data_IF_042661096813
#
_entry.id   IF_042661096813
#
_cell.length_a   1.000
_cell.length_b   1.000
_cell.length_c   1.000
_cell.angle_alpha   90.00
_cell.angle_beta   90.00
_cell.angle_gamma   90.00
#
_symmetry.space_group_name_H-M   'P 1'
#
loop_
_entity.id
_entity.type
_entity.pdbx_description
1 polymer ?
#
# COMPACT_ATOMS: atom_id res chain seq x y z
N UNK A 1 14.64 -52.12 60.77
CA UNK A 1 15.70 -51.54 59.64
C UNK A 1 14.57 -52.81 58.88
N UNK A 2 14.86 -51.10 57.60
CA UNK A 2 15.16 -51.47 56.18
C UNK A 2 14.13 -52.59 55.46
N UNK A 3 13.36 -52.57 54.32
CA UNK A 3 13.33 -51.63 53.05
C UNK A 3 12.41 -52.07 52.14
N UNK A 4 11.91 -51.67 50.98
CA UNK A 4 11.80 -50.56 50.21
C UNK A 4 10.51 -50.53 49.35
N UNK A 5 10.07 -49.33 49.59
CA UNK A 5 8.80 -48.30 48.92
C UNK A 5 9.47 -48.31 47.24
N UNK A 6 8.39 -48.40 46.07
CA UNK A 6 8.09 -48.04 44.92
C UNK A 6 8.62 -46.86 44.57
N UNK A 7 9.65 -46.61 44.24
CA UNK A 7 10.46 -45.16 43.49
C UNK A 7 9.50 -45.40 42.08
N UNK A 8 8.77 -45.14 41.51
CA UNK A 8 8.71 -44.49 40.11
C UNK A 8 9.09 -42.66 39.89
N UNK A 9 10.11 -42.50 39.59
CA UNK A 9 10.33 -41.21 39.51
C UNK A 9 9.48 -40.22 37.96
N UNK A 10 9.30 -39.46 38.65
CA UNK A 10 8.49 -38.73 37.27
C UNK A 10 9.45 -38.31 36.24
N UNK A 11 9.05 -38.73 34.68
CA UNK A 11 9.55 -38.52 33.55
C UNK A 11 9.28 -37.16 33.28
N UNK A 12 10.46 -36.41 33.47
CA UNK A 12 11.12 -35.43 33.15
C UNK A 12 10.88 -34.92 31.78
N UNK A 13 9.62 -34.49 31.29
CA UNK A 13 9.83 -33.94 29.88
C UNK A 13 10.10 -32.73 29.81
N UNK A 14 11.94 -32.97 29.50
CA UNK A 14 12.26 -31.97 28.80
C UNK A 14 11.76 -31.10 27.49
N UNK A 15 10.59 -30.22 28.14
CA UNK A 15 10.57 -29.71 26.67
C UNK A 15 11.32 -28.72 26.53
N UNK A 16 12.20 -29.12 25.48
CA UNK A 16 13.04 -28.09 24.64
C UNK A 16 11.93 -26.92 23.76
N UNK A 17 12.69 -25.59 24.33
CA UNK A 17 11.63 -24.69 23.81
C UNK A 17 12.36 -24.14 22.92
N UNK A 18 12.44 -24.59 21.14
CA UNK A 18 12.91 -24.73 20.07
C UNK A 18 13.96 -22.87 20.19
N UNK A 19 14.78 -22.98 20.23
CA UNK A 19 15.48 -21.38 20.09
C UNK A 19 15.05 -21.11 19.01
N UNK A 20 15.13 -19.21 19.11
CA UNK A 20 14.45 -18.29 18.31
C UNK A 20 15.16 -18.40 16.76
N UNK A 21 16.10 -19.65 16.71
CA UNK A 21 16.74 -19.74 15.21
C UNK A 21 16.21 -20.82 14.93
N UNK A 22 15.99 -21.83 15.60
CA UNK A 22 15.21 -23.27 15.19
C UNK A 22 13.58 -23.24 14.94
N UNK A 23 12.84 -22.22 15.27
CA UNK A 23 11.74 -21.90 14.81
C UNK A 23 11.37 -21.58 13.69
N UNK A 24 12.88 -20.58 13.32
CA UNK A 24 12.58 -20.18 11.77
C UNK A 24 12.66 -21.06 10.23
N UNK A 25 13.51 -22.59 10.96
CA UNK A 25 13.38 -23.39 10.11
C UNK A 25 12.76 -24.72 9.69
N UNK A 26 11.87 -24.77 10.65
CA UNK A 26 10.69 -25.44 10.75
C UNK A 26 9.35 -25.00 9.79
N UNK A 27 9.60 -23.85 9.69
CA UNK A 27 8.57 -23.40 8.20
C UNK A 27 8.89 -23.03 7.20
N UNK A 28 10.42 -23.17 7.23
CA UNK A 28 10.90 -23.37 5.94
C UNK A 28 10.99 -24.66 5.04
N UNK A 29 10.79 -25.67 5.75
CA UNK A 29 10.68 -27.11 4.97
C UNK A 29 9.25 -27.81 3.83
N UNK A 30 8.52 -27.27 3.94
CA UNK A 30 7.69 -27.03 2.53
C UNK A 30 8.69 -26.45 1.95
N UNK A 31 9.13 -27.10 1.18
CA UNK A 31 10.32 -26.63 -0.13
C UNK A 31 9.68 -25.46 -1.32
N UNK A 32 9.17 -24.27 -1.24
CA UNK A 32 8.95 -24.02 -2.23
C UNK A 32 9.79 -23.88 -3.27
N UNK A 33 9.83 -24.47 -4.45
CA UNK A 33 11.04 -24.00 -5.84
C UNK A 33 11.51 -23.24 -6.00
N UNK A 34 13.10 -23.02 -5.97
CA UNK A 34 13.65 -21.67 -5.69
C UNK A 34 13.25 -21.13 -7.20
N UNK A 35 12.38 -21.20 -8.22
CA UNK A 35 11.80 -20.17 -8.80
C UNK A 35 10.95 -19.66 -8.50
N UNK A 36 10.16 -20.24 -7.46
CA UNK A 36 8.91 -19.54 -6.54
C UNK A 36 9.22 -18.48 -5.11
N UNK A 37 10.28 -18.75 -4.60
CA UNK A 37 11.07 -18.14 -3.70
C UNK A 37 11.93 -16.80 -4.42
N UNK A 38 12.62 -16.84 -5.53
CA UNK A 38 13.42 -16.11 -5.98
C UNK A 38 13.17 -15.51 -7.60
N UNK A 39 13.27 -16.40 -8.20
CA UNK A 39 13.12 -15.95 -9.64
C UNK A 39 12.24 -15.16 -10.30
N UNK A 40 10.59 -15.95 -9.53
CA UNK A 40 9.33 -15.27 -9.80
C UNK A 40 9.53 -13.59 -9.42
N UNK A 41 9.77 -13.56 -7.94
CA UNK A 41 9.56 -12.30 -7.49
C UNK A 41 10.42 -11.12 -8.43
N UNK A 42 11.77 -11.35 -7.91
CA UNK A 42 12.79 -10.87 -9.12
C UNK A 42 12.48 -10.04 -10.83
N UNK A 43 11.99 -11.43 -11.34
CA UNK A 43 11.20 -11.43 -12.80
C UNK A 43 9.88 -10.40 -12.66
N UNK A 44 9.30 -10.70 -11.50
CA UNK A 44 7.89 -9.57 -11.56
C UNK A 44 8.17 -8.05 -11.14
N UNK A 45 9.25 -8.03 -10.28
CA UNK A 45 10.39 -6.63 -9.70
C UNK A 45 10.54 -6.06 -10.91
N UNK A 46 11.50 -6.76 -12.38
CA UNK A 46 12.20 -6.10 -13.18
C UNK A 46 11.31 -5.88 -14.60
N UNK A 47 9.98 -6.51 -14.25
CA UNK A 47 8.88 -6.07 -15.49
C UNK A 47 7.99 -4.72 -14.47
N UNK A 48 8.00 -5.07 -13.56
CA UNK A 48 7.12 -3.99 -12.97
C UNK A 48 7.66 -2.16 -13.01
N UNK A 49 9.44 -2.58 -12.84
CA UNK A 49 10.01 -1.27 -13.29
C UNK A 49 10.35 -1.17 -14.52
N UNK A 50 9.87 -1.89 -15.71
CA UNK A 50 10.04 -1.99 -17.32
C UNK A 50 8.59 -1.31 -17.35
N UNK A 51 7.46 -1.71 -17.15
CA UNK A 51 6.48 -0.96 -17.09
C UNK A 51 5.60 0.59 -16.30
N UNK A 52 6.49 0.32 -15.43
CA UNK A 52 6.86 1.99 -14.28
C UNK A 52 7.22 2.55 -15.43
N UNK A 53 8.47 2.51 -15.62
CA UNK A 53 9.31 3.41 -16.47
C UNK A 53 8.69 3.69 -18.20
N UNK A 54 8.34 2.72 -18.63
CA UNK A 54 7.10 2.60 -20.08
C UNK A 54 6.21 4.15 -19.81
N UNK A 55 5.15 3.51 -18.28
CA UNK A 55 4.07 4.23 -17.73
C UNK A 55 4.56 5.73 -18.02
N UNK A 56 5.36 6.10 -17.24
CA UNK A 56 6.17 7.30 -16.62
C UNK A 56 6.40 8.22 -17.98
N UNK A 57 7.69 7.39 -18.70
CA UNK A 57 7.68 7.80 -20.01
C UNK A 57 6.70 8.36 -20.68
N UNK A 58 5.76 7.33 -20.88
CA UNK A 58 4.28 8.21 -21.81
C UNK A 58 3.53 9.03 -21.46
N UNK A 59 3.39 9.38 -19.91
CA UNK A 59 3.50 10.02 -19.96
C UNK A 59 3.94 11.89 -20.18
N UNK A 60 4.88 11.55 -20.16
CA UNK A 60 5.58 12.49 -20.88
C UNK A 60 5.56 12.95 -22.22
N UNK A 61 4.71 12.11 -23.14
CA UNK A 61 4.64 11.94 -24.59
C UNK A 61 3.46 13.39 -24.57
N UNK A 62 3.80 14.57 -25.55
CA UNK A 62 3.11 15.43 -26.19
C UNK A 62 2.03 15.10 -27.29
N UNK A 63 2.08 13.88 -27.78
CA UNK A 63 1.06 13.20 -28.81
C UNK A 63 0.30 12.83 -28.58
N UNK A 64 -0.94 12.49 -28.26
CA UNK A 64 -2.21 12.08 -27.47
C UNK A 64 -2.79 10.82 -28.78
N UNK A 65 -1.98 10.76 -30.00
CA UNK A 65 -3.09 10.04 -30.91
C UNK A 65 -2.34 9.02 -31.34
N UNK A 66 -0.63 8.62 -30.46
CA UNK A 66 0.21 7.55 -30.32
C UNK A 66 -0.19 6.43 -28.83
N UNK A 67 -0.29 5.39 -29.41
CA UNK A 67 -0.60 5.06 -28.20
C UNK A 67 0.56 4.29 -27.20
N UNK A 68 0.48 3.53 -26.42
CA UNK A 68 1.97 3.33 -25.25
C UNK A 68 2.74 2.65 -26.52
N UNK A 69 2.07 1.46 -26.94
CA UNK A 69 3.31 0.39 -28.14
C UNK A 69 3.96 1.47 -28.72
N UNK A 70 2.92 1.68 -29.80
CA UNK A 70 3.26 2.72 -30.68
C UNK A 70 4.91 3.50 -30.57
N UNK A 71 4.25 4.74 -28.99
CA UNK A 71 5.30 5.33 -28.53
C UNK A 71 6.86 4.47 -27.84
N UNK A 72 6.61 2.96 -27.42
CA UNK A 72 7.80 2.43 -26.96
C UNK A 72 8.31 1.92 -27.92
N UNK A 73 7.90 1.80 -29.41
CA UNK A 73 8.01 1.40 -30.60
C UNK A 73 9.01 1.97 -31.67
N UNK A 74 8.57 3.45 -31.62
CA UNK A 74 8.66 4.73 -32.13
C UNK A 74 10.18 5.45 -31.40
N UNK A 75 9.85 5.62 -30.10
CA UNK A 75 10.81 6.15 -29.23
C UNK A 75 11.31 5.42 -28.16
N UNK A 76 12.05 4.11 -28.40
CA UNK A 76 12.41 3.55 -27.38
C UNK A 76 13.48 4.12 -26.50
N UNK A 77 14.24 5.08 -27.22
CA UNK A 77 15.29 6.12 -26.24
C UNK A 77 14.33 7.19 -25.36
N UNK A 78 12.97 7.08 -25.58
CA UNK A 78 12.71 8.21 -24.32
C UNK A 78 12.01 7.51 -22.94
N UNK A 79 12.33 5.79 -22.68
CA UNK A 79 12.02 5.45 -21.88
C UNK A 79 12.46 6.18 -20.44
N UNK A 80 13.95 6.76 -20.88
CA UNK A 80 14.64 7.81 -19.81
C UNK A 80 13.90 8.64 -19.29
N UNK A 81 12.98 9.38 -19.54
CA UNK A 81 11.77 10.66 -19.21
C UNK A 81 11.07 9.99 -18.07
N UNK A 82 10.83 8.69 -18.14
CA UNK A 82 10.27 8.15 -17.34
C UNK A 82 10.86 7.88 -16.06
N UNK A 83 11.72 8.11 -15.85
CA UNK A 83 13.05 7.59 -14.62
C UNK A 83 12.58 8.53 -13.48
N UNK A 84 12.35 9.75 -13.16
CA UNK A 84 11.54 10.51 -12.35
C UNK A 84 10.55 10.22 -11.63
N UNK A 85 9.38 9.78 -12.53
CA UNK A 85 7.85 8.88 -11.99
C UNK A 85 8.36 7.94 -11.62
N UNK A 86 9.36 6.65 -12.45
CA UNK A 86 9.22 5.11 -11.98
C UNK A 86 9.79 4.73 -10.30
N UNK A 87 11.42 6.01 -10.62
CA UNK A 87 11.82 6.42 -9.33
C UNK A 87 10.99 6.33 -7.75
N UNK A 88 10.58 7.20 -8.39
CA UNK A 88 9.07 8.23 -7.14
C UNK A 88 8.80 7.27 -6.83
N UNK A 89 8.13 6.34 -7.84
CA UNK A 89 6.71 6.00 -7.40
C UNK A 89 7.34 4.76 -6.66
N UNK A 90 7.97 3.79 -7.36
CA UNK A 90 8.98 2.74 -6.29
C UNK A 90 8.98 2.96 -5.82
N UNK A 91 10.08 3.72 -5.28
CA UNK A 91 10.61 4.39 -4.08
C UNK A 91 9.48 4.61 -2.83
N UNK A 92 8.77 4.96 -3.11
CA UNK A 92 7.04 5.26 -1.97
C UNK A 92 6.49 3.66 -1.72
N UNK A 93 6.00 2.76 -2.76
CA UNK A 93 6.02 1.46 -2.69
C UNK A 93 6.89 0.39 -1.94
N UNK A 94 8.42 0.56 -2.15
CA UNK A 94 9.15 -0.34 -1.86
C UNK A 94 9.41 0.37 -0.26
N UNK A 95 9.16 1.17 0.20
CA UNK A 95 9.35 1.76 1.68
C UNK A 95 8.23 1.71 2.18
N UNK A 96 6.81 1.41 1.69
CA UNK A 96 5.43 1.10 2.07
C UNK A 96 5.60 -0.60 2.80
N UNK A 97 6.10 -1.09 1.48
CA UNK A 97 6.73 -2.77 2.24
C UNK A 97 7.40 -2.80 2.69
N UNK A 98 8.55 -1.94 2.99
CA UNK A 98 9.57 -2.49 3.89
C UNK A 98 9.15 -2.23 5.28
N UNK A 99 8.37 -1.30 5.49
CA UNK A 99 7.77 -1.15 6.45
C UNK A 99 7.12 -2.23 6.91
N UNK A 100 6.01 -2.92 6.35
CA UNK A 100 5.51 -4.38 6.83
C UNK A 100 6.16 -5.47 7.18
N UNK A 101 7.51 -5.49 5.87
CA UNK A 101 8.64 -6.25 6.28
C UNK A 101 9.52 -5.95 7.57
N UNK A 102 9.80 -4.69 8.15
CA UNK A 102 10.40 -4.81 9.06
C UNK A 102 9.61 -4.88 10.48
N UNK A 103 8.33 -4.43 10.44
CA UNK A 103 7.61 -4.50 11.80
C UNK A 103 7.15 -6.47 11.81
N UNK A 104 7.20 -6.81 10.19
CA UNK A 104 7.19 -8.29 10.67
C UNK A 104 8.32 -8.89 11.34
N UNK A 105 9.20 -8.70 10.63
CA UNK A 105 10.28 -9.31 11.54
C UNK A 105 10.58 -8.98 13.01
N UNK A 106 10.26 -7.81 13.23
CA UNK A 106 10.35 -7.03 15.11
C UNK A 106 9.78 -8.35 15.54
N UNK A 107 8.45 -8.53 15.29
CA UNK A 107 7.51 -9.29 15.99
C UNK A 107 7.42 -10.66 15.82
N UNK A 108 8.64 -11.36 14.99
CA UNK A 108 8.68 -12.67 14.17
C UNK A 108 7.82 -13.43 13.84
N UNK A 109 6.70 -12.51 13.16
CA UNK A 109 6.08 -12.97 11.93
C UNK A 109 6.94 -13.46 10.58
N UNK A 110 6.67 -14.68 9.96
CA UNK A 110 7.42 -14.56 8.97
C UNK A 110 6.53 -14.35 7.40
N UNK A 111 7.41 -13.10 6.91
CA UNK A 111 7.16 -12.83 5.88
C UNK A 111 7.58 -12.77 4.38
N UNK A 112 7.15 -12.79 3.72
CA UNK A 112 7.60 -12.72 2.13
C UNK A 112 8.32 -11.59 1.53
N UNK A 113 9.32 -12.08 0.42
CA UNK A 113 9.37 -10.76 -0.47
C UNK A 113 8.72 -10.12 -0.92
N UNK A 114 8.63 -8.68 -1.20
CA UNK A 114 7.57 -8.34 -1.83
C UNK A 114 7.27 -8.70 -3.21
N UNK A 115 5.68 -9.16 -3.44
CA UNK A 115 5.68 -9.42 -5.06
C UNK A 115 4.81 -8.54 -6.09
N UNK A 116 5.87 -7.53 -6.15
CA UNK A 116 5.41 -6.79 -7.52
C UNK A 116 4.60 -7.08 -8.27
N UNK A 117 3.48 -6.53 -8.75
CA UNK A 117 2.34 -6.59 -9.92
C UNK A 117 2.53 -5.59 -10.58
N UNK A 118 3.14 -6.02 -12.34
CA UNK A 118 3.23 -4.84 -13.02
C UNK A 118 1.81 -5.11 -13.92
N UNK A 119 1.63 -3.63 -14.12
CA UNK A 119 0.48 -2.88 -14.38
C UNK A 119 0.57 -2.61 -16.02
N UNK A 120 -0.43 -2.27 -16.64
CA UNK A 120 -0.75 -1.56 -18.20
C UNK A 120 -0.01 -0.31 -17.78
N UNK A 121 0.93 0.27 -19.16
CA UNK A 121 1.85 1.31 -19.20
C UNK A 121 0.42 2.66 -19.51
N UNK A 122 -0.61 2.40 -20.28
CA UNK A 122 -1.58 3.47 -20.38
C UNK A 122 -1.96 3.71 -18.90
N UNK A 123 -2.15 3.14 -17.36
CA UNK A 123 -2.02 3.90 -16.73
C UNK A 123 -0.72 4.28 -15.96
N UNK A 124 -0.68 3.27 -14.51
CA UNK A 124 0.37 3.62 -13.57
C UNK A 124 1.56 2.81 -14.06
N UNK A 125 1.48 1.81 -14.56
CA UNK A 125 2.77 0.63 -14.94
C UNK A 125 2.80 -0.13 -14.16
N UNK A 126 1.39 0.06 -12.97
CA UNK A 126 2.38 -1.13 -11.03
C UNK A 126 0.28 -1.24 -11.21
N UNK A 127 0.28 -1.78 -10.64
CA UNK A 127 -1.03 -2.90 -9.67
C UNK A 127 -0.82 -2.72 -8.00
N UNK A 128 0.70 -2.17 -8.06
CA UNK A 128 1.16 -1.96 -6.70
C UNK A 128 2.13 -3.23 -6.14
N UNK A 129 2.25 -3.38 -4.65
CA UNK A 129 2.91 -4.96 -4.36
C UNK A 129 1.91 -5.44 -3.45
N UNK A 130 2.83 -6.77 -2.72
CA UNK A 130 1.96 -7.32 -1.82
C UNK A 130 2.77 -8.46 -1.67
N UNK A 131 3.13 -7.99 0.39
CA UNK A 131 3.50 -8.98 0.88
C UNK A 131 2.78 -9.95 1.20
N UNK A 132 3.21 -11.21 0.97
CA UNK A 132 2.33 -12.16 2.22
C UNK A 132 3.01 -12.78 3.09
N UNK A 133 2.17 -12.45 4.05
CA UNK A 133 2.09 -13.15 5.62
C UNK A 133 2.33 -14.49 5.41
N UNK A 134 3.23 -15.49 5.91
CA UNK A 134 3.22 -16.83 6.18
C UNK A 134 2.21 -17.43 7.48
N UNK A 135 2.13 -16.75 8.11
CA UNK A 135 1.96 -17.47 9.72
C UNK A 135 0.16 -16.48 10.14
N UNK A 136 -0.13 -16.43 10.43
CA UNK A 136 -1.15 -15.78 11.34
C UNK A 136 -1.00 -14.94 12.50
N UNK A 137 -0.95 -13.57 12.21
CA UNK A 137 -0.78 -13.08 13.48
C UNK A 137 -1.63 -13.02 14.63
N UNK A 138 -0.97 -13.47 15.63
CA UNK A 138 -1.35 -14.10 16.94
C UNK A 138 -1.44 -13.09 17.93
N UNK A 139 -0.86 -11.72 17.55
CA UNK A 139 -0.48 -10.58 18.88
C UNK A 139 -1.79 -9.71 18.15
N UNK A 140 -2.28 -8.68 18.77
CA UNK A 140 -3.17 -7.61 18.45
C UNK A 140 -1.71 -6.31 18.29
N UNK A 141 -1.18 -6.60 18.86
CA UNK A 141 -0.01 -5.07 18.79
C UNK A 141 0.64 -5.66 17.29
N UNK A 142 1.05 -6.70 17.12
CA UNK A 142 1.80 -7.15 16.13
C UNK A 142 0.57 -6.84 14.94
N UNK A 143 -0.40 -7.49 15.09
CA UNK A 143 -1.30 -7.01 13.83
C UNK A 143 -1.44 -5.50 13.82
N UNK A 144 -1.50 -4.35 14.67
CA UNK A 144 -1.63 -2.86 14.64
C UNK A 144 -0.56 -2.35 14.08
N UNK A 145 0.95 -2.58 14.45
CA UNK A 145 2.43 -2.36 14.42
C UNK A 145 2.40 -2.37 12.91
N UNK A 146 2.40 -3.65 12.32
CA UNK A 146 2.52 -4.13 11.05
C UNK A 146 1.59 -3.50 9.77
N UNK A 147 0.31 -3.37 10.44
CA UNK A 147 -0.78 -2.96 9.44
C UNK A 147 -0.78 -1.44 9.48
N UNK A 148 -0.09 -0.57 10.29
CA UNK A 148 0.33 0.90 10.09
C UNK A 148 1.66 1.37 9.78
N UNK A 149 2.59 0.35 9.69
CA UNK A 149 4.11 0.47 9.36
C UNK A 149 4.02 0.68 7.83
N UNK A 150 3.82 0.11 7.10
CA UNK A 150 3.94 0.10 5.47
C UNK A 150 3.25 1.99 4.94
N UNK A 151 1.75 1.91 5.28
CA UNK A 151 0.96 3.06 5.42
C UNK A 151 1.60 4.29 5.43
N UNK A 152 2.44 4.60 6.79
CA UNK A 152 3.05 5.55 7.41
C UNK A 152 4.70 5.72 6.67
N UNK A 153 5.24 4.45 6.57
CA UNK A 153 6.08 4.66 5.82
C UNK A 153 6.20 5.17 4.00
N UNK A 154 5.45 4.91 3.34
CA UNK A 154 5.03 5.07 2.14
C UNK A 154 4.34 6.56 2.08
N UNK A 155 3.75 6.81 3.24
CA UNK A 155 3.18 8.43 3.11
C UNK A 155 4.26 9.09 3.68
N UNK A 156 5.32 9.13 4.25
CA UNK A 156 6.34 9.91 4.91
C UNK A 156 7.04 10.14 3.54
N UNK A 157 7.74 9.10 2.34
CA UNK A 157 8.09 9.48 1.05
C UNK A 157 7.24 9.94 0.12
N UNK A 158 6.13 9.87 0.21
CA UNK A 158 4.98 10.37 -0.74
C UNK A 158 4.94 11.44 -0.28
N UNK A 159 4.69 12.75 1.04
CA UNK A 159 5.01 14.07 1.17
C UNK A 159 6.16 14.38 0.82
N UNK A 160 7.46 13.98 0.74
CA UNK A 160 8.28 14.66 0.69
C UNK A 160 9.16 14.70 -0.64
N UNK A 161 8.27 13.61 -2.05
CA UNK A 161 8.28 13.37 -2.83
C UNK A 161 6.98 14.76 -3.75
N UNK A 162 5.80 14.54 -2.77
CA UNK A 162 4.97 15.45 -3.29
C UNK A 162 5.77 17.16 -3.13
N UNK A 163 6.00 17.51 -2.05
CA UNK A 163 6.72 19.06 -1.93
C UNK A 163 7.80 19.25 -3.04
N UNK A 164 8.80 18.09 -3.61
CA UNK A 164 9.73 18.46 -4.59
C UNK A 164 8.88 18.23 -5.92
N UNK A 165 7.75 17.71 -6.00
CA UNK A 165 7.02 17.27 -7.64
C UNK A 165 6.29 18.80 -7.44
N UNK A 166 5.58 19.70 -6.61
CA UNK A 166 4.84 20.66 -6.86
C UNK A 166 6.16 21.39 -6.85
N UNK A 167 7.17 21.39 -6.45
CA UNK A 167 8.60 23.06 -6.59
C UNK A 167 8.56 22.98 -8.53
N UNK A 168 8.42 21.68 -8.75
CA UNK A 168 8.89 21.38 -10.33
C UNK A 168 7.90 21.06 -11.38
N UNK A 169 6.26 21.61 -10.63
CA UNK A 169 5.28 21.93 -11.86
C UNK A 169 5.38 23.05 -12.10
N UNK A 170 4.06 23.24 -13.36
CA UNK A 170 4.43 24.30 -14.06
C UNK A 170 2.95 24.58 -13.59
N UNK A 171 2.69 25.87 -13.62
CA UNK A 171 1.11 26.72 -13.60
C UNK A 171 0.59 26.81 -15.07
N UNK A 172 -0.23 26.76 -15.51
CA UNK A 172 -0.56 26.91 -16.97
C UNK A 172 -1.65 27.58 -17.04
N UNK A 173 -2.81 28.07 -17.79
CA UNK A 173 -4.23 28.66 -17.95
C UNK A 173 -4.79 27.61 -18.56
N UNK A 174 -5.89 27.00 -17.63
CA UNK A 174 -6.72 26.40 -17.91
C UNK A 174 -7.13 25.78 -19.38
N UNK A 175 -7.00 25.02 -19.54
CA UNK A 175 -7.22 24.25 -21.27
C UNK A 175 -9.10 23.66 -21.31
N UNK A 176 -9.51 24.60 -22.02
CA UNK A 176 -10.93 24.09 -22.50
C UNK A 176 -10.55 22.92 -23.51
N UNK A 177 -9.85 21.47 -22.68
CA UNK A 177 -10.03 20.63 -23.84
C UNK A 177 -10.53 19.16 -22.75
N UNK A 178 -10.73 18.12 -23.61
CA UNK A 178 -10.81 16.76 -23.22
C UNK A 178 -9.50 16.14 -22.32
N UNK A 179 -9.58 15.76 -21.28
CA UNK A 179 -7.94 15.45 -20.90
C UNK A 179 -8.05 15.03 -18.98
N UNK A 180 -7.28 14.15 -19.14
CA UNK A 180 -7.53 13.62 -17.33
C UNK A 180 -7.51 14.41 -16.37
N UNK A 181 -8.17 14.86 -15.47
CA UNK A 181 -7.90 15.69 -14.31
C UNK A 181 -7.70 14.90 -13.05
N UNK A 182 -6.87 15.20 -12.06
CA UNK A 182 -6.74 14.29 -10.81
C UNK A 182 -7.54 14.83 -9.90
N UNK A 183 -8.35 14.00 -8.82
CA UNK A 183 -8.86 14.53 -8.07
C UNK A 183 -7.77 15.00 -6.59
N UNK A 184 -8.08 16.55 -6.32
CA UNK A 184 -7.19 16.91 -5.68
C UNK A 184 -7.78 15.98 -4.26
N UNK A 185 -6.82 15.24 -3.32
CA UNK A 185 -6.79 15.38 -1.71
C UNK A 185 -6.34 16.32 -0.91
N UNK A 186 -7.28 16.06 0.17
CA UNK A 186 -7.36 17.27 0.64
C UNK A 186 -5.48 17.62 1.23
N UNK A 187 -4.96 16.90 1.10
CA UNK A 187 -3.11 17.00 1.54
C UNK A 187 -2.84 17.92 0.58
N UNK A 188 -3.28 17.68 -1.36
CA UNK A 188 -2.77 18.06 -2.16
C UNK A 188 -2.99 19.51 -2.32
N UNK A 189 -4.49 19.62 -2.02
CA UNK A 189 -5.37 21.21 -1.46
C UNK A 189 -4.20 21.94 -1.06
N UNK A 190 -4.18 21.77 0.32
CA UNK A 190 -2.97 22.11 1.17
C UNK A 190 -1.49 22.47 1.03
N UNK A 191 -1.19 21.29 0.17
CA UNK A 191 0.23 21.34 0.01
C UNK A 191 0.94 22.38 -1.14
N UNK A 192 -0.86 22.33 -2.38
CA UNK A 192 -0.47 22.69 -3.36
C UNK A 192 -0.32 24.97 -2.70
N UNK A 193 -1.57 24.80 -2.00
CA UNK A 193 -1.73 26.29 -1.53
C UNK A 193 -0.69 26.74 -0.88
N UNK A 194 0.18 25.48 0.07
CA UNK A 194 1.21 26.19 0.71
C UNK A 194 2.34 26.59 -0.13
N UNK A 195 2.71 25.77 -1.02
CA UNK A 195 4.13 26.02 -2.06
C UNK A 195 3.87 26.74 -2.98
N UNK A 196 2.58 26.83 -4.02
CA UNK A 196 2.62 27.42 -5.48
C UNK A 196 1.27 28.84 -4.80
N UNK A 197 0.99 28.91 -3.67
CA UNK A 197 -0.27 29.81 -3.67
C UNK A 197 -1.18 29.53 -4.07
N UNK A 198 -2.37 30.77 -3.62
CA UNK A 198 -3.56 30.73 -4.32
C UNK A 198 -3.48 31.34 -5.96
N UNK A 199 -4.41 30.26 -6.58
CA UNK A 199 -4.52 30.05 -8.01
C UNK A 199 -5.76 30.87 -8.35
N UNK A 200 -5.93 31.39 -9.27
CA UNK A 200 -6.90 31.95 -9.96
C UNK A 200 -8.04 30.79 -10.63
N UNK A 201 -9.28 31.08 -11.06
CA UNK A 201 -9.79 30.14 -11.11
C UNK A 201 -9.41 29.37 -12.57
N UNK A 202 -8.82 30.73 -13.45
CA UNK A 202 -8.18 30.16 -14.77
C UNK A 202 -6.95 29.12 -15.05
N UNK A 203 -6.39 29.11 -13.71
CA UNK A 203 -4.86 28.66 -13.54
C UNK A 203 -4.96 27.58 -13.51
N UNK A 204 -4.58 25.94 -14.04
CA UNK A 204 -4.21 24.99 -13.01
C UNK A 204 -3.00 24.34 -13.27
N UNK A 205 -2.47 23.21 -12.20
CA UNK A 205 -1.06 22.84 -12.45
C UNK A 205 -0.81 21.78 -13.33
N UNK A 206 0.15 21.67 -13.75
CA UNK A 206 0.34 20.55 -14.71
C UNK A 206 1.66 20.24 -13.59
N UNK A 207 1.31 18.70 -12.97
CA UNK A 207 2.09 18.14 -12.16
C UNK A 207 3.53 17.35 -12.72
N UNK A 208 4.50 17.75 -12.30
CA UNK A 208 6.16 17.03 -12.44
C UNK A 208 5.44 15.87 -12.67
N UNK A 209 6.22 14.73 -13.11
CA UNK A 209 6.19 13.19 -13.11
C UNK A 209 6.45 13.09 -11.73
N UNK A 210 7.17 13.71 -11.12
CA UNK A 210 7.38 13.39 -9.25
C UNK A 210 6.31 13.51 -8.87
N UNK A 211 5.76 14.94 -8.89
CA UNK A 211 4.38 15.32 -7.84
C UNK A 211 3.20 14.07 -8.39
N UNK A 212 3.15 13.78 -9.98
CA UNK A 212 1.93 13.00 -10.27
C UNK A 212 2.51 11.10 -9.65
N UNK A 213 3.68 10.66 -9.59
CA UNK A 213 4.04 9.92 -8.31
C UNK A 213 3.57 9.74 -7.21
N UNK A 214 4.17 10.68 -6.91
CA UNK A 214 3.49 11.06 -5.52
C UNK A 214 2.03 11.44 -5.09
N UNK A 215 1.48 11.71 -5.89
CA UNK A 215 -0.34 11.85 -5.95
C UNK A 215 -0.40 10.39 -5.79
N UNK A 216 -0.09 9.37 -7.01
CA UNK A 216 -0.38 8.28 -7.04
C UNK A 216 0.04 7.13 -6.17
N UNK A 217 0.84 7.59 -5.08
CA UNK A 217 1.41 7.31 -4.18
C UNK A 217 0.53 7.49 -2.45
N UNK A 218 -0.21 8.88 -2.34
CA UNK A 218 -0.81 8.89 -1.68
C UNK A 218 -1.91 8.20 -1.73
N UNK A 219 -2.43 8.25 -3.38
CA UNK A 219 -3.62 7.38 -3.36
C UNK A 219 -3.84 5.77 -3.39
N UNK A 220 -2.62 5.53 -3.22
CA UNK A 220 -2.34 3.76 -2.89
C UNK A 220 -2.27 3.67 -1.26
N UNK A 221 -1.66 4.88 -0.62
CA UNK A 221 -1.74 4.71 0.60
C UNK A 221 -3.62 4.68 1.39
N UNK A 222 -4.19 5.75 0.45
CA UNK A 222 -5.70 5.89 1.12
C UNK A 222 -6.42 4.91 0.27
N UNK A 223 -6.09 3.91 -0.62
CA UNK A 223 -6.85 2.74 -0.59
C UNK A 223 -6.11 1.64 0.32
N UNK A 224 -5.02 1.65 0.72
CA UNK A 224 -4.89 0.28 1.85
C UNK A 224 -5.35 0.62 2.97
N UNK A 225 -5.29 1.95 3.79
CA UNK A 225 -6.13 2.47 4.77
C UNK A 225 -7.78 2.52 4.58
N UNK A 226 -8.00 1.66 4.05
CA UNK A 226 -9.76 1.42 4.00
C UNK A 226 -9.67 0.80 5.04
N UNK A 227 -10.69 0.96 6.02
CA UNK A 227 -11.15 0.30 7.33
C UNK A 227 -11.87 -1.26 6.68
N UNK A 228 -11.71 -2.38 5.64
CA UNK A 228 -12.13 -3.35 4.93
C UNK A 228 -11.21 -4.18 5.60
N UNK A 229 -11.69 -5.67 5.55
CA UNK A 229 -11.11 -6.48 4.92
C UNK A 229 -10.05 -6.69 5.38
N UNK A 230 -8.91 -7.48 4.80
CA UNK A 230 -7.54 -7.45 5.05
C UNK A 230 -6.76 -6.35 4.55
N UNK A 231 -7.16 -5.57 4.45
CA UNK A 231 -6.36 -3.93 4.01
C UNK A 231 -5.60 -3.65 5.02
N UNK A 232 -4.30 -2.99 4.87
CA UNK A 232 -3.87 -2.28 6.20
C UNK A 232 -4.80 -1.70 7.24
N UNK A 233 -5.56 -0.86 6.28
CA UNK A 233 -6.59 -0.35 7.52
C UNK A 233 -7.53 -0.84 8.12
N UNK A 234 -7.95 -2.02 7.66
CA UNK A 234 -8.34 -3.14 8.12
C UNK A 234 -7.68 -3.14 9.63
N UNK A 235 -6.64 -3.81 9.36
CA UNK A 235 -5.82 -4.38 10.25
C UNK A 235 -5.86 -3.48 11.29
N UNK A 236 -5.74 -2.18 11.50
CA UNK A 236 -5.41 -1.21 12.16
C UNK A 236 -6.76 -1.14 12.83
N UNK A 237 -7.89 -1.17 11.71
CA UNK A 237 -9.68 -0.77 12.67
C UNK A 237 -9.89 -2.46 13.35
N UNK A 238 -9.31 -3.29 12.84
CA UNK A 238 -9.77 -4.19 14.07
C UNK A 238 -9.06 -4.16 15.19
N UNK A 239 -7.38 -3.68 14.92
CA UNK A 239 -6.58 -3.51 16.08
C UNK A 239 -7.66 -2.85 16.81
N UNK A 240 -8.03 -1.61 16.72
CA UNK A 240 -8.55 -0.66 17.47
C UNK A 240 -10.39 -0.77 18.17
N UNK A 241 -10.65 -1.85 17.10
CA UNK A 241 -12.26 -2.04 17.67
C UNK A 241 -12.88 -3.14 17.61
N UNK A 242 -11.90 -4.06 17.30
CA UNK A 242 -12.57 -5.35 17.21
C UNK A 242 -13.25 -5.70 16.26
N UNK A 243 -14.28 -6.64 16.53
CA UNK A 243 -15.39 -7.02 15.88
C UNK A 243 -15.77 -6.14 14.91
N UNK A 244 -16.34 -4.97 15.48
CA UNK A 244 -17.15 -3.56 15.39
C UNK A 244 -16.63 -3.13 13.58
N UNK A 245 -15.28 -3.31 13.60
CA UNK A 245 -14.09 -2.95 12.40
C UNK A 245 -15.65 -3.68 10.83
N UNK A 246 -16.19 -4.87 11.54
CA UNK A 246 -17.07 -5.26 10.12
C UNK A 246 -18.02 -4.32 10.14
N UNK A 247 -18.83 -4.22 11.28
CA UNK A 247 -20.21 -2.88 10.62
C UNK A 247 -19.10 -2.18 9.99
N UNK A 248 -18.52 -0.79 10.33
CA UNK A 248 -17.97 -0.11 9.87
C UNK A 248 -17.33 -0.03 8.67
N UNK A 249 -17.13 -1.55 7.89
CA UNK A 249 -16.52 -2.14 6.53
C UNK A 249 -18.19 -2.22 5.70
N UNK A 250 -19.15 -2.88 6.66
CA UNK A 250 -20.10 -2.87 5.89
C UNK A 250 -20.76 -1.85 5.30
N UNK A 251 -20.94 -0.46 6.47
CA UNK A 251 -21.74 0.80 6.07
C UNK A 251 -20.49 1.59 5.03
N UNK A 252 -19.50 1.25 4.96
CA UNK A 252 -18.51 1.98 4.18
C UNK A 252 -18.18 1.54 2.49
N UNK A 253 -19.01 0.05 2.28
CA UNK A 253 -19.61 -0.35 0.63
C UNK A 253 -20.58 0.55 -0.05
N UNK A 254 -21.67 1.19 0.66
CA UNK A 254 -22.66 1.54 -0.25
C UNK A 254 -21.90 2.74 0.09
N UNK A 255 -21.51 3.84 0.55
CA UNK A 255 -20.66 5.10 0.61
C UNK A 255 -20.17 4.59 -0.93
N UNK A 256 -18.83 3.91 -0.93
CA UNK A 256 -18.06 3.57 -1.89
C UNK A 256 -18.31 3.35 -3.44
N UNK A 257 -19.91 2.86 -2.94
CA UNK A 257 -21.09 2.84 -4.08
C UNK A 257 -21.50 4.08 -4.88
N UNK A 258 -21.91 4.97 -4.01
CA UNK A 258 -22.48 5.99 -4.48
C UNK A 258 -20.96 6.89 -4.89
N UNK A 259 -19.80 6.96 -4.18
CA UNK A 259 -18.86 7.98 -5.17
C UNK A 259 -18.55 7.04 -6.61
N UNK A 260 -18.72 5.66 -6.89
CA UNK A 260 -18.61 5.10 -8.11
C UNK A 260 -19.67 5.54 -9.08
N UNK A 261 -21.00 5.71 -8.85
CA UNK A 261 -21.62 6.23 -9.15
C UNK A 261 -21.94 7.65 -9.63
N UNK A 262 -21.48 8.42 -8.68
CA UNK A 262 -21.41 9.39 -8.69
C UNK A 262 -20.02 10.20 -9.06
N UNK A 263 -19.11 9.51 -9.01
CA UNK A 263 -17.45 10.04 -9.79
C UNK A 263 -16.99 8.63 -10.26
N UNK A 264 -15.55 8.48 -9.69
CA UNK A 264 -15.16 7.65 -10.39
C UNK A 264 -15.87 5.95 -10.43
N UNK A 265 -15.67 5.81 -12.14
CA UNK A 265 -16.26 3.60 -11.72
C UNK A 265 -15.54 2.98 -11.34
N UNK A 266 -14.17 3.30 -11.37
CA UNK A 266 -13.37 2.38 -10.69
C UNK A 266 -13.50 1.71 -8.64
N UNK A 267 -14.58 2.67 -8.27
CA UNK A 267 -14.87 1.76 -6.90
C UNK A 267 -15.99 0.77 -7.13
N UNK A 268 -16.59 0.66 -8.34
CA UNK A 268 -17.09 -0.56 -8.41
C UNK A 268 -15.83 -1.93 -8.06
N UNK A 269 -15.15 -1.72 -8.79
CA UNK A 269 -14.17 -2.54 -8.95
C UNK A 269 -13.28 -3.53 -7.62
N UNK A 270 -12.84 -1.66 -7.09
CA UNK A 270 -12.85 -1.97 -5.57
C UNK A 270 -13.77 -2.80 -5.02
N UNK A 271 -14.62 -2.52 -4.83
CA UNK A 271 -15.56 -2.76 -3.80
C UNK A 271 -15.80 -4.20 -4.72
N UNK A 272 -16.37 -4.78 -5.25
CA UNK A 272 -16.20 -6.17 -5.86
C UNK A 272 -14.43 -6.98 -5.63
N UNK A 273 -13.31 -5.94 -5.87
CA UNK A 273 -11.75 -7.32 -5.40
C UNK A 273 -12.13 -7.32 -3.68
N UNK A 274 -12.47 -5.96 -2.75
CA UNK A 274 -12.54 -6.33 -1.44
C UNK A 274 -13.81 -7.13 -1.02
N UNK A 275 -14.89 -7.22 -1.67
CA UNK A 275 -15.80 -8.26 -1.36
C UNK A 275 -15.51 -9.59 -1.59
N UNK A 276 -14.41 -9.89 -2.46
CA UNK A 276 -14.16 -10.98 -2.65
C UNK A 276 -12.94 -11.70 -1.65
N UNK A 277 -12.24 -10.38 -1.15
CA UNK A 277 -11.14 -11.01 -0.40
C UNK A 277 -12.09 -11.06 1.16
N UNK A 278 -13.52 -10.67 1.30
CA UNK A 278 -14.22 -10.82 2.61
C UNK A 278 -14.06 -9.14 3.43
N UNK A 279 -15.06 -8.84 3.70
CA UNK A 279 -15.11 -8.07 4.10
C UNK A 279 -14.91 -7.35 6.07
N UNK A 280 -14.94 -8.18 6.58
CA UNK A 280 -14.64 -8.68 7.63
C UNK A 280 -12.72 -9.32 8.38
N UNK A 281 -12.20 -8.42 9.04
CA UNK A 281 -10.79 -8.99 9.15
C UNK A 281 -11.19 -10.61 10.28
N UNK A 282 -10.28 -11.56 10.08
CA UNK A 282 -10.14 -12.75 10.65
C UNK A 282 -9.91 -12.42 12.16
N UNK A 283 -10.59 -13.08 13.32
CA UNK A 283 -10.02 -13.01 14.24
C UNK A 283 -8.78 -13.26 14.72
N UNK A 284 -7.83 -12.46 15.45
CA UNK A 284 -6.53 -12.68 16.44
C UNK A 284 -6.98 -13.96 17.38
N UNK A 285 -5.99 -14.64 17.46
CA UNK A 285 -5.61 -15.63 18.22
C UNK A 285 -5.91 -14.81 19.88
N UNK A 286 -5.34 -13.45 20.12
CA UNK A 286 -5.00 -13.13 21.48
C UNK A 286 -5.53 -12.11 21.76
N UNK A 287 -6.97 -11.34 21.73
CA UNK A 287 -7.44 -10.33 21.32
C UNK A 287 -7.60 -9.44 22.63
N UNK A 288 -7.33 -9.84 23.91
CA UNK A 288 -7.81 -9.43 24.92
C UNK A 288 -6.70 -8.49 25.65
N UNK A 289 -5.01 -8.59 25.14
CA UNK A 289 -4.12 -7.53 25.12
C UNK A 289 -4.58 -5.79 24.98
N UNK A 290 -4.60 -5.07 25.65
CA UNK A 290 -4.71 -4.02 25.64
C UNK A 290 -3.26 -3.64 24.21
N UNK A 291 -3.46 -2.34 23.37
CA UNK A 291 -2.68 -1.85 22.65
C UNK A 291 -1.58 -0.87 23.32
N UNK A 292 -2.37 -0.22 24.69
CA UNK A 292 -2.25 0.55 25.10
C UNK A 292 -1.66 2.05 24.49
N UNK A 293 -1.69 3.30 25.02
CA UNK A 293 -2.51 4.74 24.77
C UNK A 293 -1.46 5.22 23.73
N UNK A 294 -0.03 4.60 23.16
CA UNK A 294 0.65 4.83 22.00
C UNK A 294 0.15 4.85 20.70
N UNK A 295 -0.24 3.28 20.65
CA UNK A 295 -0.77 2.66 19.53
C UNK A 295 -1.83 3.65 19.26
N UNK A 296 -2.96 3.51 20.78
CA UNK A 296 -4.08 4.38 19.96
C UNK A 296 -3.92 5.68 19.44
N UNK A 297 -3.04 6.44 19.76
CA UNK A 297 -2.32 8.28 19.06
C UNK A 297 -2.59 7.64 17.86
N UNK A 298 -1.50 6.36 17.73
CA UNK A 298 -1.00 6.21 15.70
C UNK A 298 -1.63 5.90 14.77
N UNK A 299 -2.90 4.97 15.86
CA UNK A 299 -4.29 4.85 14.93
C UNK A 299 -4.86 5.71 14.36
N UNK A 300 -5.24 6.73 15.31
CA UNK A 300 -5.75 7.98 15.35
C UNK A 300 -4.50 9.16 13.78
N UNK A 301 -3.69 9.07 13.92
CA UNK A 301 -2.78 9.77 13.14
C UNK A 301 -2.53 8.75 11.52
N UNK A 302 -3.33 7.08 11.66
CA UNK A 302 -3.53 6.29 10.00
C UNK A 302 -4.71 6.90 9.71
N UNK A 303 -5.94 7.18 11.02
CA UNK A 303 -6.85 7.70 10.36
C UNK A 303 -6.82 9.47 9.65
N UNK A 304 -6.41 9.94 10.25
CA UNK A 304 -5.93 11.15 9.92
C UNK A 304 -5.45 11.44 8.45
N UNK A 305 -4.16 10.29 8.11
CA UNK A 305 -3.75 10.33 7.00
C UNK A 305 -4.70 9.72 6.07
N UNK A 306 -5.30 8.50 6.07
CA UNK A 306 -6.29 7.98 5.13
C UNK A 306 -7.43 9.51 4.95
N UNK A 307 -7.89 10.22 6.12
CA UNK A 307 -8.73 11.61 5.37
C UNK A 307 -8.20 12.33 4.81
N UNK A 308 -6.60 12.79 5.29
CA UNK A 308 -6.25 13.90 4.01
C UNK A 308 -5.53 13.23 2.87
N UNK A 309 -5.58 12.03 2.65
CA UNK A 309 -4.92 11.29 1.22
C UNK A 309 -6.18 10.81 0.58
N UNK A 310 -7.53 10.26 0.57
CA UNK A 310 -8.44 9.97 0.27
C UNK A 310 -9.16 10.87 -0.54
N UNK A 311 -9.53 10.32 -2.25
CA UNK A 311 -10.40 11.08 -2.96
C UNK A 311 -10.82 10.13 -3.55
N UNK A 312 -12.98 10.95 -2.85
CA UNK A 312 -13.98 10.26 -3.76
C UNK A 312 -13.89 10.61 -5.56
N UNK A 313 -13.20 11.16 -6.37
CA UNK A 313 -13.09 11.55 -7.41
C UNK A 313 -11.91 11.40 -7.95
N UNK A 314 -10.71 10.15 -7.53
CA UNK A 314 -9.32 10.57 -8.08
C UNK A 314 -9.11 10.76 -9.54
N UNK A 315 -9.70 10.31 -10.27
CA UNK A 315 -10.14 9.94 -11.79
C UNK A 315 -11.20 11.17 -12.82
N UNK A 316 -10.83 12.31 -13.08
CA UNK A 316 -11.82 12.67 -13.14
C UNK A 316 -11.69 12.80 -14.91
N UNK A 317 -12.58 12.65 -16.06
CA UNK A 317 -12.59 12.91 -17.20
C UNK A 317 -13.50 13.68 -17.75
N UNK A 318 -13.13 15.06 -18.26
CA UNK A 318 -13.91 16.33 -18.56
C UNK A 318 -13.32 16.73 -19.99
#
# INVERSE_FOLDING_TARGET
>A
MNRDGSKQGPLQNDLIEPSLDEADDEWDEEAQPFFSRVILPLLLFVLTVFTVLWAGAYQTNTNPLVGPLAFLLDEPGALWRGLPFAATLLGILVTHEFGHYLFSRIHGVPASLPLFVPGLPHFVGTFGAIIRMRAPVTDRRALFDIGVAGPIAGFVVAVIALVIGLRLSTVIPVQTGYGLHLGEPLLLQFMSWLIIGPLPPTADVILHPVGFAAWFGLFITSLNLLPIGQLDGGHVAYALWGSRQRSVAVALVPILMVFGWLGWKGWFLWVGLVGLMGLAHPPVLNPERPLGRTRVVIGWIALAIFAMTFSWEPFILR
#
